data_IF_540815775309
#
_entry.id   IF_540815775309
#
_cell.length_a   1.000
_cell.length_b   1.000
_cell.length_c   1.000
_cell.angle_alpha   90.00
_cell.angle_beta   90.00
_cell.angle_gamma   90.00
#
_symmetry.space_group_name_H-M   'P 1'
#
loop_
_entity.id
_entity.type
_entity.pdbx_description
1 polymer ?
#
# COMPACT_ATOMS: atom_id res chain seq x y z
N UNK A 1 18.22 -28.50 22.03
CA UNK A 1 18.12 -27.22 21.86
C UNK A 1 19.46 -26.54 22.26
N UNK A 2 20.43 -25.81 21.73
CA UNK A 2 22.05 -25.71 22.55
C UNK A 2 21.35 -24.53 22.60
N UNK A 3 21.89 -24.41 24.20
CA UNK A 3 21.32 -23.09 24.78
C UNK A 3 22.45 -21.71 24.16
N UNK A 4 21.99 -20.57 23.84
CA UNK A 4 23.10 -19.61 23.54
C UNK A 4 23.75 -19.04 25.08
N UNK A 5 24.53 -19.55 25.41
CA UNK A 5 25.36 -18.54 26.24
C UNK A 5 25.64 -16.86 25.78
N UNK A 6 24.18 -15.99 26.51
CA UNK A 6 25.14 -14.46 26.10
C UNK A 6 26.53 -14.80 26.85
N UNK A 7 27.45 -13.87 26.56
CA UNK A 7 28.41 -13.63 27.18
C UNK A 7 28.27 -12.36 27.71
N UNK A 8 27.91 -12.47 28.94
CA UNK A 8 27.77 -11.02 30.37
C UNK A 8 28.90 -10.26 30.37
N UNK A 9 29.67 -9.93 29.93
CA UNK A 9 30.51 -8.93 29.82
C UNK A 9 31.14 -7.95 28.80
N UNK A 10 30.61 -6.77 29.08
CA UNK A 10 31.29 -5.97 27.88
C UNK A 10 32.28 -5.73 26.95
N UNK A 11 32.62 -6.08 25.95
CA UNK A 11 34.05 -5.88 25.07
C UNK A 11 34.22 -4.80 25.86
N UNK A 12 35.48 -4.37 26.37
CA UNK A 12 36.39 -3.34 26.48
C UNK A 12 36.60 -2.70 24.66
N UNK A 13 36.12 -1.08 24.86
CA UNK A 13 35.88 -0.47 23.29
C UNK A 13 37.59 0.05 23.39
N UNK A 14 37.88 -0.09 22.13
CA UNK A 14 39.28 0.16 21.58
C UNK A 14 39.50 1.61 21.26
N UNK A 15 40.06 2.60 21.80
CA UNK A 15 40.68 3.67 20.81
C UNK A 15 41.58 3.27 19.89
N UNK A 16 40.65 3.98 17.98
CA UNK A 16 41.53 3.32 17.02
C UNK A 16 41.52 4.57 16.27
N UNK A 17 42.53 5.55 15.66
CA UNK A 17 42.43 6.30 14.59
C UNK A 17 41.73 5.68 12.94
N UNK A 18 41.03 6.88 12.90
CA UNK A 18 40.73 6.27 11.58
C UNK A 18 41.50 6.45 10.35
N UNK A 19 41.99 5.51 9.68
CA UNK A 19 42.35 5.05 7.86
C UNK A 19 42.12 6.23 6.95
N UNK A 20 40.96 6.68 7.01
CA UNK A 20 40.37 7.49 6.52
C UNK A 20 40.17 9.09 6.95
N UNK A 21 39.74 9.62 7.84
CA UNK A 21 39.64 10.88 8.27
C UNK A 21 40.23 11.28 9.58
N UNK A 22 41.56 10.18 10.02
CA UNK A 22 42.52 10.69 10.87
C UNK A 22 42.18 10.69 12.52
N UNK A 23 40.26 11.13 12.62
CA UNK A 23 39.65 10.82 13.89
C UNK A 23 40.02 9.69 14.53
N UNK A 24 39.69 10.06 16.20
CA UNK A 24 39.42 8.54 16.98
C UNK A 24 38.21 8.17 16.70
N UNK A 25 38.20 6.64 17.03
CA UNK A 25 36.75 6.63 16.74
C UNK A 25 36.78 4.92 18.32
N UNK A 26 35.91 4.72 18.86
CA UNK A 26 35.79 3.45 19.78
C UNK A 26 35.41 2.55 18.98
N UNK A 27 35.90 1.35 19.32
CA UNK A 27 35.37 0.11 18.90
C UNK A 27 35.96 -1.16 19.54
N UNK A 28 34.71 -2.45 19.64
CA UNK A 28 35.07 -3.53 20.13
C UNK A 28 36.26 -4.64 19.42
N UNK A 29 36.20 -3.86 18.13
CA UNK A 29 36.64 -5.13 17.09
C UNK A 29 38.67 -4.13 16.69
N UNK A 30 40.07 -5.21 17.46
CA UNK A 30 40.92 -4.10 17.11
C UNK A 30 41.15 -3.96 15.56
N UNK A 31 41.10 -4.51 14.76
CA UNK A 31 41.36 -4.90 13.32
C UNK A 31 40.55 -3.88 12.64
N UNK A 32 39.51 -2.62 12.88
CA UNK A 32 38.47 -1.88 12.91
C UNK A 32 39.40 -0.74 12.45
N UNK A 33 39.39 -0.46 10.87
CA UNK A 33 40.42 0.40 10.20
C UNK A 33 39.80 1.78 10.04
N UNK A 34 38.19 1.45 9.99
CA UNK A 34 37.70 3.48 9.45
C UNK A 34 36.18 3.27 10.53
N UNK A 35 36.12 4.24 10.68
CA UNK A 35 34.99 4.89 11.42
C UNK A 35 33.81 4.39 10.83
N UNK A 36 33.58 4.16 9.55
CA UNK A 36 32.34 4.02 8.85
C UNK A 36 32.39 3.74 7.68
N UNK A 37 31.41 3.23 6.77
CA UNK A 37 31.68 2.78 5.45
C UNK A 37 31.96 3.93 4.40
N UNK A 38 31.75 5.12 4.80
CA UNK A 38 32.36 6.45 4.15
C UNK A 38 33.60 6.85 4.40
N UNK A 39 34.44 6.56 5.26
CA UNK A 39 35.49 6.53 5.84
C UNK A 39 36.44 5.50 5.03
N UNK A 40 35.98 4.50 4.98
CA UNK A 40 36.63 2.92 4.36
C UNK A 40 36.29 3.51 2.61
N UNK A 41 35.12 4.04 2.03
CA UNK A 41 35.04 3.91 0.86
C UNK A 41 36.22 5.08 0.39
N UNK A 42 36.34 6.35 1.05
CA UNK A 42 37.23 7.39 0.70
C UNK A 42 38.36 7.02 0.52
N UNK A 43 39.18 6.39 1.40
CA UNK A 43 39.96 5.66 1.65
C UNK A 43 40.56 4.73 0.53
N UNK A 44 39.43 3.71 -0.13
CA UNK A 44 40.07 3.03 -1.21
C UNK A 44 39.58 3.61 -2.16
N UNK A 45 38.82 4.52 -2.15
CA UNK A 45 39.41 5.16 -3.87
C UNK A 45 40.42 6.26 -3.76
N UNK A 46 41.25 6.69 -2.55
CA UNK A 46 42.05 7.37 -2.38
C UNK A 46 43.09 6.31 -2.58
N UNK A 47 43.35 4.94 -2.74
CA UNK A 47 44.36 4.12 -2.84
C UNK A 47 44.45 3.89 -4.50
N UNK A 48 43.24 3.75 -5.25
CA UNK A 48 43.17 3.24 -6.02
C UNK A 48 41.91 4.16 -7.16
N UNK A 49 42.24 5.21 -7.62
CA UNK A 49 41.78 6.19 -8.46
C UNK A 49 41.02 5.83 -10.04
N UNK A 50 41.72 4.91 -9.98
CA UNK A 50 41.46 4.53 -11.29
C UNK A 50 40.58 3.31 -11.07
N UNK A 51 40.29 2.56 -9.96
CA UNK A 51 39.25 1.92 -9.93
C UNK A 51 37.85 2.68 -9.79
N UNK A 52 37.62 3.97 -9.29
CA UNK A 52 36.79 4.84 -9.11
C UNK A 52 36.48 5.26 -10.95
N UNK A 53 37.19 6.06 -11.46
CA UNK A 53 37.12 6.21 -12.98
C UNK A 53 36.56 4.95 -13.55
N UNK A 54 36.84 4.02 -13.57
CA UNK A 54 36.44 2.59 -13.95
C UNK A 54 35.00 2.38 -13.88
N UNK A 55 34.44 2.68 -12.41
CA UNK A 55 33.53 2.29 -12.11
C UNK A 55 32.65 3.57 -12.28
N UNK A 56 32.79 4.68 -12.46
CA UNK A 56 32.30 6.00 -13.44
C UNK A 56 32.14 5.59 -14.33
N UNK A 57 33.16 5.17 -15.50
CA UNK A 57 33.05 4.99 -16.61
C UNK A 57 32.24 3.88 -17.23
N UNK A 58 32.04 2.83 -16.51
CA UNK A 58 31.32 1.36 -16.57
C UNK A 58 29.81 2.00 -16.79
N UNK A 59 29.76 2.78 -15.44
CA UNK A 59 28.61 3.36 -15.09
C UNK A 59 27.68 4.37 -16.08
N UNK A 60 28.24 5.04 -16.78
CA UNK A 60 28.18 6.04 -17.50
C UNK A 60 27.71 5.10 -18.76
N UNK A 61 28.63 4.30 -19.13
CA UNK A 61 28.54 3.81 -20.63
C UNK A 61 27.51 3.09 -20.23
N UNK A 62 26.79 1.70 -19.09
CA UNK A 62 25.31 1.38 -19.12
C UNK A 62 24.26 2.60 -18.95
N UNK A 63 24.91 3.88 -18.50
CA UNK A 63 24.11 5.05 -19.05
C UNK A 63 23.26 5.32 -20.54
N UNK A 64 24.57 5.51 -21.44
CA UNK A 64 24.98 5.59 -22.58
C UNK A 64 24.59 4.34 -23.69
N UNK A 65 24.43 3.29 -22.96
CA UNK A 65 23.46 1.92 -23.42
C UNK A 65 22.06 2.69 -23.84
N UNK A 66 21.46 2.56 -25.41
CA UNK A 66 20.86 2.86 -25.93
C UNK A 66 19.53 1.72 -25.07
N UNK A 67 18.62 2.17 -24.74
CA UNK A 67 17.51 1.52 -24.50
C UNK A 67 16.77 0.87 -25.08
N UNK A 68 16.74 -0.77 -24.65
CA UNK A 68 16.52 -1.90 -25.56
C UNK A 68 15.24 -1.71 -25.87
N UNK A 69 14.53 -2.06 -27.10
CA UNK A 69 13.05 -2.36 -27.19
C UNK A 69 12.83 -3.57 -26.97
N UNK A 70 11.61 -4.05 -26.10
CA UNK A 70 11.23 -5.43 -25.98
C UNK A 70 9.50 -5.18 -26.30
N UNK A 71 9.19 -6.56 -26.20
CA UNK A 71 7.94 -7.13 -26.61
C UNK A 71 7.31 -7.39 -24.97
N UNK A 72 5.86 -6.91 -24.76
CA UNK A 72 5.48 -7.20 -23.64
C UNK A 72 4.95 -8.36 -23.85
N UNK A 73 5.41 -9.40 -22.46
CA UNK A 73 4.41 -10.51 -22.56
C UNK A 73 3.21 -10.59 -22.43
N UNK A 74 2.47 -9.46 -21.88
CA UNK A 74 0.67 -9.55 -21.35
C UNK A 74 -0.01 -8.70 -22.16
N UNK A 75 0.54 -7.76 -23.27
CA UNK A 75 -0.70 -7.16 -23.93
C UNK A 75 0.29 -6.99 -25.74
N UNK A 76 1.65 -7.39 -26.09
CA UNK A 76 2.27 -7.53 -27.02
C UNK A 76 2.76 -6.52 -27.87
N UNK A 77 2.72 -5.41 -27.09
CA UNK A 77 3.00 -3.61 -27.36
C UNK A 77 4.59 -3.95 -27.01
N UNK A 78 5.24 -3.47 -28.14
CA UNK A 78 6.58 -2.65 -28.24
C UNK A 78 6.55 -1.93 -27.63
N UNK A 79 7.74 -1.63 -26.26
CA UNK A 79 8.21 -0.75 -25.29
C UNK A 79 9.86 -0.89 -25.43
N UNK A 80 10.45 0.47 -25.24
CA UNK A 80 11.78 0.79 -24.83
C UNK A 80 12.03 0.65 -23.25
N UNK A 81 13.00 -0.67 -22.84
CA UNK A 81 13.45 -0.98 -21.72
C UNK A 81 14.86 0.23 -21.13
N UNK A 82 14.38 0.88 -20.09
CA UNK A 82 15.94 1.34 -19.25
C UNK A 82 16.64 0.09 -18.63
N UNK A 83 15.79 -0.69 -18.07
CA UNK A 83 16.21 -2.18 -17.98
C UNK A 83 15.66 -3.30 -17.95
N UNK A 84 15.92 -4.62 -17.99
CA UNK A 84 15.57 -5.73 -18.64
C UNK A 84 14.30 -6.04 -17.60
N UNK A 85 13.03 -6.03 -18.60
CA UNK A 85 11.38 -6.09 -17.86
C UNK A 85 11.05 -7.25 -18.84
N UNK A 86 10.15 -7.84 -18.29
CA UNK A 86 8.90 -8.60 -19.72
C UNK A 86 7.73 -7.94 -19.58
N UNK A 87 7.59 -6.58 -18.72
CA UNK A 87 5.97 -5.85 -19.10
C UNK A 87 6.26 -4.24 -19.16
N UNK A 88 5.43 -3.66 -20.23
CA UNK A 88 5.85 -2.47 -20.43
C UNK A 88 5.00 -1.61 -19.41
N UNK A 89 4.09 -1.73 -18.24
CA UNK A 89 4.28 -1.35 -17.29
C UNK A 89 3.95 -1.97 -15.78
N UNK A 90 3.44 -1.70 -14.78
CA UNK A 90 2.91 -2.38 -13.16
C UNK A 90 1.72 -2.81 -13.59
N UNK A 91 0.75 -2.23 -14.22
CA UNK A 91 -0.47 -2.86 -15.15
C UNK A 91 -0.14 -3.87 -15.59
N UNK A 92 0.83 -4.01 -16.79
CA UNK A 92 0.85 -5.54 -17.34
C UNK A 92 1.06 -6.62 -16.59
N UNK A 93 2.30 -5.98 -15.76
CA UNK A 93 3.10 -6.82 -14.88
C UNK A 93 1.95 -7.34 -13.94
N UNK A 94 0.95 -6.41 -13.29
CA UNK A 94 -0.11 -7.16 -12.45
C UNK A 94 -0.82 -7.67 -12.67
N UNK A 95 -1.35 -7.73 -13.84
CA UNK A 95 -2.24 -8.78 -14.88
C UNK A 95 -2.00 -9.87 -15.20
N UNK A 96 -0.44 -10.01 -15.67
CA UNK A 96 0.03 -11.28 -15.68
C UNK A 96 0.25 -12.51 -14.36
N UNK A 97 0.36 -11.48 -13.31
CA UNK A 97 0.54 -12.18 -12.24
C UNK A 97 -0.61 -12.60 -11.62
N UNK A 98 -1.90 -11.37 -11.78
CA UNK A 98 -2.99 -12.15 -11.41
C UNK A 98 -3.65 -13.59 -12.03
N UNK A 99 -3.20 -13.51 -13.32
CA UNK A 99 -4.18 -14.16 -14.34
C UNK A 99 -3.23 -15.47 -13.88
N UNK A 100 -2.20 -15.69 -13.62
CA UNK A 100 -1.46 -16.91 -13.26
C UNK A 100 -1.89 -17.58 -11.93
N UNK A 101 -2.91 -16.61 -10.98
CA UNK A 101 -2.87 -16.90 -9.92
C UNK A 101 -4.35 -17.65 -9.63
N UNK A 102 -5.44 -16.92 -10.98
CA UNK A 102 -6.47 -17.13 -10.56
C UNK A 102 -6.95 -18.67 -11.00
N UNK A 103 -7.95 -19.00 -10.61
CA UNK A 103 -7.98 -20.56 -10.66
C UNK A 103 -7.48 -21.71 -9.74
N UNK A 104 -6.15 -21.27 -9.51
CA UNK A 104 -5.52 -22.00 -8.48
C UNK A 104 -6.33 -22.17 -6.96
N UNK A 105 -5.88 -23.28 -6.52
CA UNK A 105 -6.35 -23.60 -4.91
C UNK A 105 -5.98 -22.89 -4.14
N UNK A 106 -4.85 -22.23 -4.10
CA UNK A 106 -4.58 -21.18 -3.20
C UNK A 106 -5.19 -19.93 -3.01
N UNK A 107 -5.17 -19.50 -4.56
CA UNK A 107 -6.43 -18.29 -4.77
C UNK A 107 -7.31 -18.59 -4.10
N UNK A 108 -8.27 -19.81 -4.63
CA UNK A 108 -9.77 -19.68 -4.16
C UNK A 108 -9.89 -20.34 -2.48
N UNK A 109 -9.10 -20.53 -1.56
CA UNK A 109 -8.92 -20.36 -0.42
C UNK A 109 -8.30 -19.12 0.02
N UNK A 110 -7.59 -18.30 -0.24
CA UNK A 110 -7.70 -17.21 0.28
C UNK A 110 -8.46 -16.52 -0.05
N UNK A 111 -9.23 -16.38 -0.94
CA UNK A 111 -10.80 -15.84 -1.41
C UNK A 111 -12.06 -15.93 -0.51
N UNK A 112 -11.89 -17.27 -0.21
CA UNK A 112 -13.06 -18.02 0.90
C UNK A 112 -12.53 -17.32 2.16
N UNK A 113 -11.15 -17.44 2.26
CA UNK A 113 -10.58 -16.84 3.84
C UNK A 113 -11.11 -15.17 4.07
N UNK A 114 -10.91 -15.19 2.87
CA UNK A 114 -11.22 -13.20 2.60
C UNK A 114 -12.64 -13.04 2.97
N UNK A 115 -13.75 -13.79 1.88
CA UNK A 115 -14.98 -13.95 2.47
C UNK A 115 -15.66 -14.07 3.52
N UNK A 116 -15.15 -15.32 4.10
CA UNK A 116 -15.76 -15.55 5.79
C UNK A 116 -15.39 -14.62 6.81
N UNK A 117 -14.23 -13.79 6.43
CA UNK A 117 -13.74 -12.75 7.49
C UNK A 117 -14.80 -11.95 7.36
N UNK A 118 -15.35 -11.40 5.73
CA UNK A 118 -16.27 -10.31 5.64
C UNK A 118 -17.85 -10.15 5.81
N UNK A 119 -17.87 -11.78 5.94
CA UNK A 119 -19.34 -12.59 6.29
C UNK A 119 -18.91 -12.22 7.98
N UNK A 120 -17.76 -12.74 8.82
CA UNK A 120 -17.66 -12.83 10.44
C UNK A 120 -18.04 -11.34 10.82
N UNK A 121 -17.66 -10.27 10.18
CA UNK A 121 -17.46 -8.93 10.74
C UNK A 121 -18.87 -8.18 10.23
N UNK A 122 -19.49 -8.81 9.44
CA UNK A 122 -21.31 -8.16 8.62
C UNK A 122 -22.18 -9.04 9.98
N UNK A 123 -21.67 -10.44 10.48
CA UNK A 123 -22.58 -10.92 11.51
C UNK A 123 -22.84 -10.47 12.79
N UNK A 124 -20.90 -10.05 12.96
CA UNK A 124 -20.97 -9.34 14.43
C UNK A 124 -21.88 -7.86 14.39
N UNK A 125 -22.49 -7.62 13.49
CA UNK A 125 -23.49 -5.97 13.54
C UNK A 125 -24.64 -6.36 13.69
N UNK A 126 -24.70 -5.40 14.72
CA UNK A 126 -26.54 -5.81 15.40
C UNK A 126 -27.38 -4.96 13.68
N UNK A 127 -28.72 -5.80 13.37
CA UNK A 127 -29.40 -5.23 11.89
C UNK A 127 -30.68 -5.50 12.45
N UNK A 128 -31.41 -4.16 12.24
CA UNK A 128 -32.48 -3.40 12.73
C UNK A 128 -33.43 -3.75 10.89
N UNK A 129 -34.84 -4.24 11.44
CA UNK A 129 -35.58 -4.15 10.37
C UNK A 129 -36.14 -3.04 9.66
N UNK A 130 -36.43 -2.40 8.79
CA UNK A 130 -36.99 -1.35 8.40
C UNK A 130 -37.06 -1.18 6.68
N UNK A 131 -38.27 -0.64 6.54
CA UNK A 131 -38.26 -0.25 4.85
C UNK A 131 -37.69 1.26 4.70
N UNK A 132 -36.61 1.29 3.39
CA UNK A 132 -36.26 2.45 3.15
C UNK A 132 -36.56 3.50 3.00
N UNK A 133 -38.25 3.78 2.78
CA UNK A 133 -38.69 4.58 2.87
C UNK A 133 -38.80 5.33 3.98
N UNK A 134 -38.77 4.52 5.42
CA UNK A 134 -39.06 5.16 6.47
C UNK A 134 -37.80 6.27 7.23
N UNK A 135 -36.60 6.08 6.40
CA UNK A 135 -34.96 6.31 6.91
C UNK A 135 -35.50 7.67 5.71
N UNK A 136 -35.78 7.39 4.49
CA UNK A 136 -35.81 8.30 3.19
C UNK A 136 -36.70 9.84 3.83
N UNK A 137 -37.96 9.53 4.49
CA UNK A 137 -38.86 9.90 5.22
C UNK A 137 -38.38 11.03 6.34
N UNK A 138 -37.45 10.15 7.36
CA UNK A 138 -36.97 10.90 8.54
C UNK A 138 -35.75 12.20 7.94
N UNK A 139 -34.71 11.30 6.58
CA UNK A 139 -34.27 12.70 6.33
C UNK A 139 -34.82 13.60 5.22
N UNK A 140 -35.93 13.44 5.35
CA UNK A 140 -36.75 14.60 4.43
C UNK A 140 -35.97 14.41 2.97
N UNK A 141 -35.83 13.09 2.50
CA UNK A 141 -35.10 13.03 1.38
C UNK A 141 -33.57 13.70 1.41
N UNK A 142 -32.89 14.29 2.27
CA UNK A 142 -31.76 15.35 1.68
C UNK A 142 -30.76 14.43 2.13
N UNK A 143 -30.07 14.15 0.95
CA UNK A 143 -28.59 13.56 0.87
C UNK A 143 -27.69 14.41 2.35
N UNK A 144 -27.47 13.12 3.29
CA UNK A 144 -26.53 13.90 4.26
C UNK A 144 -25.28 14.76 3.82
N UNK A 145 -24.80 13.82 2.74
CA UNK A 145 -23.14 13.93 2.14
C UNK A 145 -22.91 15.27 1.27
N UNK A 146 -24.04 15.61 0.62
CA UNK A 146 -24.35 16.69 0.01
C UNK A 146 -25.21 17.62 0.19
N UNK A 147 -26.32 17.65 1.32
CA UNK A 147 -27.07 18.14 1.39
C UNK A 147 -28.54 18.80 0.36
N UNK A 148 -28.11 18.21 -0.80
CA UNK A 148 -29.24 17.93 -1.89
C UNK A 148 -30.34 17.38 -1.62
N UNK A 149 -31.48 17.49 -1.85
CA UNK A 149 -32.79 16.74 -1.99
C UNK A 149 -32.47 15.44 -3.10
N UNK A 150 -32.68 14.16 -2.98
CA UNK A 150 -33.15 13.39 -3.75
C UNK A 150 -34.30 13.45 -4.53
N UNK A 151 -34.61 12.87 -4.78
CA UNK A 151 -35.63 12.46 -6.25
C UNK A 151 -36.74 11.35 -5.62
N UNK A 152 -37.91 11.86 -5.18
CA UNK A 152 -38.20 10.71 -4.41
C UNK A 152 -38.54 9.72 -5.40
N UNK A 153 -39.16 10.02 -6.53
CA UNK A 153 -39.44 8.99 -7.84
C UNK A 153 -37.95 8.33 -8.51
N UNK A 154 -37.32 9.51 -8.20
CA UNK A 154 -35.77 8.75 -8.92
C UNK A 154 -34.83 7.37 -8.56
N UNK A 155 -35.08 6.57 -9.87
CA UNK A 155 -34.99 5.45 -9.37
C UNK A 155 -33.26 5.15 -9.87
N UNK A 156 -32.52 4.56 -9.10
CA UNK A 156 -30.84 3.89 -9.48
C UNK A 156 -30.99 3.58 -11.39
N UNK A 157 -30.42 4.06 -11.90
CA UNK A 157 -28.81 4.47 -12.00
C UNK A 157 -29.05 6.06 -11.64
N UNK A 158 -29.95 7.16 -12.03
CA UNK A 158 -30.38 8.38 -11.63
C UNK A 158 -29.43 8.54 -10.79
N UNK A 159 -28.55 10.02 -10.90
CA UNK A 159 -27.36 10.10 -9.51
C UNK A 159 -28.40 10.67 -8.58
N UNK A 160 -29.55 11.24 -8.57
CA UNK A 160 -30.23 11.77 -7.86
C UNK A 160 -31.21 10.85 -6.45
N UNK A 161 -31.03 9.58 -7.28
CA UNK A 161 -31.78 8.79 -6.62
C UNK A 161 -31.93 8.55 -5.32
N UNK A 162 -32.74 8.17 -4.22
CA UNK A 162 -31.90 8.03 -3.18
C UNK A 162 -32.03 6.71 -2.62
N UNK A 163 -30.47 6.74 -1.81
CA UNK A 163 -30.07 5.20 -1.32
C UNK A 163 -29.95 5.26 -0.27
N UNK A 164 -30.03 4.12 0.30
CA UNK A 164 -29.23 3.43 1.98
C UNK A 164 -27.90 3.49 2.34
N UNK A 165 -27.69 4.97 2.66
CA UNK A 165 -25.73 5.13 2.83
C UNK A 165 -25.36 4.31 4.60
N UNK A 166 -24.71 3.50 4.66
CA UNK A 166 -24.31 3.00 6.09
C UNK A 166 -23.18 4.57 6.49
N UNK A 167 -23.48 5.02 7.68
CA UNK A 167 -22.23 6.15 8.02
C UNK A 167 -21.18 5.34 8.14
N UNK A 168 -20.89 4.36 9.11
CA UNK A 168 -19.77 3.51 8.99
C UNK A 168 -19.92 2.52 7.91
N UNK A 169 -19.31 1.93 6.91
CA UNK A 169 -19.78 0.76 6.22
C UNK A 169 -19.54 -0.04 7.15
N UNK A 170 -20.84 -0.90 6.61
CA UNK A 170 -20.46 -2.76 7.37
C UNK A 170 -19.03 -3.72 6.76
N UNK A 171 -18.16 -3.54 6.14
CA UNK A 171 -16.86 -4.08 5.84
C UNK A 171 -16.19 -3.13 7.09
N UNK A 172 -16.56 -2.41 7.55
CA UNK A 172 -15.48 -1.74 8.62
C UNK A 172 -16.07 -2.08 10.00
N UNK A 173 -16.97 -2.90 10.35
CA UNK A 173 -18.16 -3.28 11.28
C UNK A 173 -19.09 -1.81 12.18
N UNK A 174 -19.28 -1.17 10.76
CA UNK A 174 -21.02 -0.82 10.77
C UNK A 174 -21.94 -1.33 10.89
N UNK A 175 -22.92 -1.09 11.96
CA UNK A 175 -23.84 -2.16 11.60
C UNK A 175 -25.39 -1.34 11.00
N UNK A 176 -25.87 -2.59 10.25
CA UNK A 176 -27.63 -2.22 10.17
C UNK A 176 -29.05 -1.42 10.92
N UNK A 177 -28.68 -0.39 11.61
CA UNK A 177 -29.21 -0.08 12.69
C UNK A 177 -30.03 0.87 11.79
N UNK A 178 -30.92 2.22 12.36
CA UNK A 178 -31.46 2.87 12.06
C UNK A 178 -30.47 4.38 12.22
N UNK A 179 -29.73 4.27 13.39
CA UNK A 179 -28.70 4.44 14.00
C UNK A 179 -27.23 5.03 12.71
N UNK A 180 -26.70 4.10 12.70
CA UNK A 180 -25.89 4.17 11.62
C UNK A 180 -26.02 4.16 9.62
N UNK A 181 -27.45 4.32 9.41
CA UNK A 181 -27.56 4.37 8.01
C UNK A 181 -28.59 5.97 7.93
N UNK A 182 -28.41 6.26 6.46
CA UNK A 182 -28.73 7.46 6.42
C UNK A 182 -28.98 7.57 4.76
N UNK A 183 -30.42 8.48 4.43
CA UNK A 183 -30.30 9.28 3.10
C UNK A 183 -29.63 9.24 2.04
N UNK A 184 -28.60 8.65 1.03
CA UNK A 184 -27.66 9.50 0.11
C UNK A 184 -28.15 9.62 -1.12
N UNK A 185 -28.04 10.73 -1.88
CA UNK A 185 -27.62 10.49 -3.41
C UNK A 185 -26.68 9.45 -3.93
N UNK A 186 -27.62 8.56 -5.18
CA UNK A 186 -26.51 7.66 -5.82
C UNK A 186 -25.59 7.90 -6.08
N UNK A 187 -25.16 8.78 -6.96
CA UNK A 187 -24.08 9.20 -7.23
C UNK A 187 -23.15 9.46 -5.96
N UNK A 188 -23.34 10.33 -5.07
CA UNK A 188 -23.20 10.74 -3.53
C UNK A 188 -22.41 9.26 -2.58
N UNK A 189 -23.48 8.62 -2.85
CA UNK A 189 -22.74 6.60 -2.11
C UNK A 189 -22.45 6.14 -2.99
N UNK A 190 -22.71 6.08 -4.73
CA UNK A 190 -21.43 5.49 -5.22
C UNK A 190 -20.02 6.22 -5.10
N UNK A 191 -19.66 7.54 -5.40
CA UNK A 191 -18.02 8.14 -4.96
C UNK A 191 -17.42 7.58 -3.55
N UNK A 192 -18.44 7.37 -2.48
CA UNK A 192 -18.27 7.24 -1.08
C UNK A 192 -17.57 5.47 -0.90
N UNK A 193 -18.23 4.80 -1.74
CA UNK A 193 -18.18 3.13 -1.61
C UNK A 193 -17.69 2.72 -0.19
N UNK A 194 -16.36 2.04 -0.10
CA UNK A 194 -16.12 1.68 1.53
C UNK A 194 -15.42 2.23 1.94
N UNK A 195 -14.67 2.97 1.66
CA UNK A 195 -13.73 4.36 1.94
C UNK A 195 -13.87 4.64 3.35
N UNK A 196 -15.17 4.64 4.12
CA UNK A 196 -15.33 4.91 5.62
C UNK A 196 -15.76 6.66 5.42
N UNK A 197 -16.93 7.12 6.03
CA UNK A 197 -16.78 8.72 6.29
C UNK A 197 -16.29 8.69 7.88
N UNK A 198 -14.80 8.97 7.95
CA UNK A 198 -14.33 9.14 9.40
C UNK A 198 -14.17 10.52 9.79
N UNK A 199 -15.02 11.27 9.51
CA UNK A 199 -14.73 12.72 9.31
C UNK A 199 -16.02 13.17 8.89
N UNK A 200 -17.25 12.74 9.78
CA UNK A 200 -18.19 13.24 10.15
C UNK A 200 -19.17 12.64 11.60
N UNK A 201 -18.87 13.34 12.08
CA UNK A 201 -18.83 13.25 13.65
C UNK A 201 -19.84 14.80 13.76
N UNK A 202 -21.17 14.38 13.13
CA UNK A 202 -22.07 15.32 13.37
C UNK A 202 -22.13 15.67 15.06
N UNK A 203 -21.63 16.85 15.33
CA UNK A 203 -21.62 17.05 16.51
C UNK A 203 -22.81 17.81 16.46
N UNK A 204 -23.24 17.65 17.76
CA UNK A 204 -25.11 17.97 18.29
C UNK A 204 -24.90 18.91 18.41
#
# INVERSE_FOLDING_TARGET
MPVRFRRESPIPLLEVCCGGCGQTFRTERSNKRYCNGSCKARACDARNPDRLREWRNTTNERKRRRPAESVCEQCGSTFVQVHRRKYCSAVCSNRAFHLRRVGTSRYQLQRQQHNQARRARAKSSVVDKFHPAEIFERDRYRCHICGKKCGRDAKVPNPAAPTIDHLIPLAKGGSHTRANVACACFQCNSVKGDRGGGEQLALI
#
